data_IF_489453903708
#
_entry.id   IF_489453903708
#
_cell.length_a   1.000
_cell.length_b   1.000
_cell.length_c   1.000
_cell.angle_alpha   90.00
_cell.angle_beta   90.00
_cell.angle_gamma   90.00
#
_symmetry.space_group_name_H-M   'P 1'
#
loop_
_entity.id
_entity.type
_entity.pdbx_description
1 polymer ?
#
# COMPACT_ATOMS: atom_id res chain seq x y z
N UNK A 1 -5.39 11.01 -21.88
CA UNK A 1 -5.76 10.96 -20.53
C UNK A 1 -4.47 10.69 -19.91
N UNK A 2 -3.59 11.46 -18.96
CA UNK A 2 -2.73 10.88 -18.10
C UNK A 2 -2.21 9.52 -17.77
N UNK A 3 -1.63 8.97 -18.01
CA UNK A 3 -1.04 7.64 -17.67
C UNK A 3 -0.12 7.38 -16.78
N UNK A 4 -0.46 6.46 -15.69
CA UNK A 4 1.13 6.79 -14.98
C UNK A 4 2.42 6.77 -15.91
N UNK A 5 3.43 7.23 -14.79
CA UNK A 5 4.94 7.77 -15.36
C UNK A 5 5.71 7.30 -14.55
N UNK A 6 6.94 6.93 -14.81
CA UNK A 6 7.59 6.77 -13.78
C UNK A 6 7.95 7.62 -12.89
N UNK A 7 7.88 8.39 -13.10
CA UNK A 7 7.85 9.53 -11.87
C UNK A 7 6.85 9.34 -10.86
N UNK A 8 5.19 9.15 -11.59
CA UNK A 8 4.41 9.53 -10.49
C UNK A 8 4.74 7.64 -10.01
N UNK A 9 5.38 7.25 -10.46
CA UNK A 9 5.73 5.73 -9.56
C UNK A 9 6.76 6.00 -8.58
N UNK A 10 7.65 6.81 -8.68
CA UNK A 10 8.82 6.84 -7.48
C UNK A 10 7.76 8.30 -6.25
N UNK A 11 7.09 8.67 -7.02
CA UNK A 11 6.47 9.41 -5.86
C UNK A 11 5.18 8.46 -5.08
N UNK A 12 4.36 7.33 -5.57
CA UNK A 12 3.72 6.67 -5.21
C UNK A 12 4.31 5.69 -3.87
N UNK A 13 5.67 4.83 -4.40
CA UNK A 13 6.74 4.19 -3.87
C UNK A 13 6.98 5.33 -2.32
N UNK A 14 7.23 6.18 -2.54
CA UNK A 14 7.42 6.95 -1.48
C UNK A 14 6.72 7.64 -0.53
N UNK A 15 5.21 7.59 -0.71
CA UNK A 15 4.25 7.98 -0.51
C UNK A 15 3.82 6.26 0.90
N UNK A 16 3.81 5.23 -0.19
CA UNK A 16 3.38 4.15 0.60
C UNK A 16 4.59 3.85 1.86
N UNK A 17 5.86 3.74 1.46
CA UNK A 17 6.95 3.97 2.44
C UNK A 17 7.28 4.99 3.95
N UNK A 18 6.29 5.86 3.40
CA UNK A 18 5.72 7.00 4.85
C UNK A 18 4.70 6.05 5.49
N UNK A 19 3.81 5.71 4.43
CA UNK A 19 2.79 4.83 5.22
C UNK A 19 3.00 4.01 5.99
N UNK A 20 3.26 3.17 5.81
CA UNK A 20 4.35 1.73 6.19
C UNK A 20 5.78 1.70 6.38
N UNK A 21 6.72 2.20 6.96
CA UNK A 21 8.11 2.10 7.12
C UNK A 21 8.84 1.07 7.63
N UNK A 22 9.37 1.06 7.02
CA UNK A 22 10.55 0.09 7.90
C UNK A 22 11.15 0.38 8.95
N UNK A 23 11.06 -0.50 9.94
CA UNK A 23 11.47 -0.16 10.94
C UNK A 23 11.65 -1.44 12.09
N UNK A 24 12.19 -1.26 12.93
CA UNK A 24 12.65 -2.31 14.50
C UNK A 24 11.28 -3.43 14.47
N UNK A 25 10.20 -3.32 13.93
CA UNK A 25 9.34 -4.27 14.50
C UNK A 25 9.09 -4.74 13.21
N UNK A 26 9.46 -4.22 11.74
CA UNK A 26 8.83 -4.84 10.56
C UNK A 26 9.78 -4.36 9.33
N UNK A 27 9.28 -5.20 8.32
CA UNK A 27 9.07 -4.76 7.00
C UNK A 27 8.67 -3.40 6.52
N UNK A 28 9.22 -2.66 5.61
CA UNK A 28 8.39 -1.40 4.68
C UNK A 28 7.41 -2.34 4.04
N UNK A 29 7.02 -0.97 3.66
CA UNK A 29 6.01 -1.10 1.90
C UNK A 29 7.22 -1.63 0.76
N UNK A 30 8.14 -1.13 0.61
CA UNK A 30 9.07 -1.29 -0.47
C UNK A 30 9.25 -3.37 -0.23
N UNK A 31 9.92 -3.77 1.05
CA UNK A 31 10.45 -4.55 1.22
C UNK A 31 9.07 -5.46 1.15
N UNK A 32 7.89 -5.46 1.16
CA UNK A 32 6.62 -6.04 1.17
C UNK A 32 6.33 -6.40 -0.32
N UNK A 33 6.98 -5.17 -1.27
CA UNK A 33 6.57 -5.40 -2.69
C UNK A 33 5.04 -4.84 -2.57
N UNK A 34 4.33 -3.61 -1.84
CA UNK A 34 3.42 -3.17 -2.42
C UNK A 34 3.38 -2.10 -3.09
N UNK A 35 4.32 -1.62 -3.50
CA UNK A 35 4.71 -1.14 -5.01
C UNK A 35 4.14 -1.73 -6.51
N UNK A 36 4.87 -3.12 -6.45
CA UNK A 36 4.11 -3.93 -7.71
C UNK A 36 3.06 -4.39 -7.26
N UNK A 37 1.95 -4.57 -6.65
CA UNK A 37 0.93 -4.46 -6.43
C UNK A 37 0.20 -3.35 -6.91
N UNK A 38 0.41 -1.94 -6.21
CA UNK A 38 -0.50 -0.79 -6.69
C UNK A 38 -0.52 -0.05 -7.89
N UNK A 39 0.89 -0.73 -8.33
CA UNK A 39 0.67 -0.46 -10.19
C UNK A 39 0.01 -2.01 -10.60
N UNK A 40 0.13 -2.50 -10.52
CA UNK A 40 -1.08 -4.06 -11.02
C UNK A 40 -2.11 -3.89 -10.86
N UNK A 41 -2.61 -3.27 -9.44
CA UNK A 41 -3.86 -2.74 -9.54
C UNK A 41 -4.33 -1.66 -10.39
N UNK A 42 -3.72 -0.45 -10.30
CA UNK A 42 -3.80 0.58 -11.31
C UNK A 42 -3.46 0.64 -12.87
N UNK A 43 -3.74 -0.48 -13.09
CA UNK A 43 -3.20 -1.18 -14.49
C UNK A 43 -3.84 -1.85 -15.02
N UNK A 44 -4.53 -2.74 -13.96
CA UNK A 44 -5.28 -3.69 -13.97
C UNK A 44 -6.89 -3.57 -13.38
N UNK A 45 -7.26 -3.88 -12.57
CA UNK A 45 -8.87 -3.77 -11.58
C UNK A 45 -9.32 -2.27 -11.53
N UNK A 46 -7.99 -1.51 -10.90
CA UNK A 46 -8.39 0.04 -10.41
C UNK A 46 -7.76 0.87 -11.73
N UNK A 47 -7.70 0.75 -13.03
CA UNK A 47 -7.06 1.32 -13.91
C UNK A 47 -8.21 2.39 -14.70
N UNK A 48 -9.18 2.66 -14.00
CA UNK A 48 -10.07 3.57 -14.30
C UNK A 48 -10.22 4.64 -12.98
N UNK A 49 -9.36 4.59 -12.09
CA UNK A 49 -8.81 5.51 -10.88
C UNK A 49 -7.63 6.01 -11.43
N UNK A 50 -7.05 5.30 -12.07
CA UNK A 50 -5.66 5.68 -12.45
C UNK A 50 -5.12 7.35 -12.87
N UNK A 51 -6.18 7.71 -13.70
CA UNK A 51 -5.67 8.97 -13.83
C UNK A 51 -6.23 10.00 -13.04
N UNK A 52 -7.07 9.74 -12.20
CA UNK A 52 -6.93 10.55 -10.69
C UNK A 52 -6.00 10.49 -9.57
N UNK A 53 -5.37 9.43 -9.51
CA UNK A 53 -4.13 8.85 -8.41
C UNK A 53 -3.02 10.14 -9.25
N UNK A 54 -2.85 10.02 -10.62
CA UNK A 54 -1.48 10.55 -11.18
C UNK A 54 -1.92 12.12 -10.87
N UNK A 55 -3.37 12.81 -11.19
CA UNK A 55 -3.70 14.76 -10.41
C UNK A 55 -2.88 14.81 -8.89
N UNK A 56 -3.41 13.71 -8.34
CA UNK A 56 -2.99 13.49 -6.81
C UNK A 56 -1.53 13.27 -6.69
N UNK A 57 -0.66 12.67 -7.17
CA UNK A 57 0.79 12.18 -7.65
C UNK A 57 1.41 13.35 -7.97
N UNK A 58 0.64 13.93 -8.94
CA UNK A 58 1.47 15.69 -9.36
C UNK A 58 1.27 16.54 -8.60
N UNK A 59 -0.04 16.80 -7.78
CA UNK A 59 -0.41 17.62 -6.60
C UNK A 59 0.92 17.45 -5.55
N UNK A 60 0.71 16.40 -5.13
CA UNK A 60 1.25 15.94 -3.75
C UNK A 60 3.18 16.77 -4.14
N UNK A 61 3.41 16.43 -5.39
CA UNK A 61 4.74 17.16 -5.63
C UNK A 61 5.03 17.98 -6.00
N UNK A 62 3.90 19.38 -6.69
CA UNK A 62 4.15 20.86 -6.21
C UNK A 62 3.71 21.17 -5.31
N UNK A 63 2.66 20.61 -4.22
CA UNK A 63 2.96 20.98 -2.74
C UNK A 63 4.01 20.90 -2.05
N UNK A 64 4.90 19.80 -2.51
CA UNK A 64 5.95 19.36 -1.79
C UNK A 64 7.47 20.60 -2.45
N UNK A 65 7.15 20.41 -3.91
CA UNK A 65 8.33 21.82 -4.41
C UNK A 65 7.77 23.31 -3.45
N UNK A 66 6.54 23.81 -3.34
CA UNK A 66 6.25 24.85 -3.12
C UNK A 66 6.75 25.00 -1.42
N UNK A 67 6.51 23.92 -0.49
CA UNK A 67 6.54 24.25 0.93
C UNK A 67 8.70 23.78 1.25
N UNK A 68 8.76 23.23 0.51
CA UNK A 68 10.59 22.43 1.29
C UNK A 68 11.31 22.03 -0.35
N UNK A 69 11.04 23.07 -1.86
CA UNK A 69 12.10 23.30 -2.51
C UNK A 69 12.01 22.28 -3.26
N UNK A 70 11.67 21.25 -3.62
CA UNK A 70 11.80 19.81 -4.10
C UNK A 70 10.75 18.84 -4.68
N UNK A 71 10.42 17.92 -5.47
CA UNK A 71 9.44 17.40 -5.58
C UNK A 71 9.25 15.96 -4.77
N UNK A 72 8.28 15.76 -4.50
CA UNK A 72 7.63 14.79 -3.01
C UNK A 72 8.92 13.65 -3.02
N UNK A 73 9.13 13.26 -4.00
CA UNK A 73 9.97 11.84 -3.87
C UNK A 73 11.78 12.41 -3.82
N UNK A 74 11.98 14.27 -3.83
CA UNK A 74 13.26 14.15 -3.81
C UNK A 74 13.31 14.92 -2.27
N UNK A 75 12.33 14.68 -1.69
CA UNK A 75 12.48 16.04 -0.10
C UNK A 75 12.87 14.60 0.95
N UNK A 76 13.33 14.93 2.15
CA UNK A 76 13.60 14.13 2.96
C UNK A 76 12.54 13.71 3.91
N UNK A 77 12.37 12.51 4.56
CA UNK A 77 11.04 12.00 5.05
C UNK A 77 10.21 12.98 5.94
N UNK A 78 10.75 13.70 7.29
CA UNK A 78 9.96 14.74 7.42
C UNK A 78 9.44 15.79 7.05
N UNK A 79 9.75 16.00 5.24
CA UNK A 79 9.18 16.74 4.61
C UNK A 79 8.39 15.80 4.00
N UNK A 80 8.50 15.06 3.75
CA UNK A 80 7.03 13.65 3.14
C UNK A 80 6.13 13.64 3.90
N UNK A 81 6.55 13.42 5.41
CA UNK A 81 5.55 13.58 6.34
C UNK A 81 4.74 14.80 6.74
N UNK A 82 5.37 15.97 6.61
CA UNK A 82 4.11 17.29 6.60
C UNK A 82 3.27 17.54 5.49
N UNK A 83 3.96 16.96 4.04
CA UNK A 83 2.90 17.19 3.07
C UNK A 83 1.64 15.79 3.05
N UNK A 84 2.19 14.55 3.20
CA UNK A 84 0.86 13.52 4.11
C UNK A 84 0.06 14.21 4.67
N UNK A 85 0.97 14.59 5.89
CA UNK A 85 -0.20 14.68 7.00
C UNK A 85 -1.16 16.58 7.00
N UNK A 86 -0.75 17.40 5.80
CA UNK A 86 -1.34 18.98 5.58
C UNK A 86 -2.54 17.57 4.03
N UNK A 87 -1.83 16.78 3.47
CA UNK A 87 -2.82 15.72 2.86
C UNK A 87 -4.01 15.20 3.27
N UNK A 88 -3.81 14.50 4.26
CA UNK A 88 -4.86 14.07 5.46
C UNK A 88 -5.59 15.08 5.72
N UNK A 89 -5.52 16.27 6.24
CA UNK A 89 -6.08 17.15 6.80
C UNK A 89 -7.07 18.55 5.76
N UNK A 90 -6.71 17.83 4.48
CA UNK A 90 -7.55 18.56 3.06
C UNK A 90 -7.04 19.98 2.93
N UNK A 91 -5.36 19.90 3.52
CA UNK A 91 -4.73 21.64 3.45
C UNK A 91 -3.75 21.66 2.41
N UNK A 92 -4.40 20.87 1.26
CA UNK A 92 -3.26 21.41 -0.28
C UNK A 92 -4.05 21.51 -1.07
N UNK A 93 -3.95 22.82 -1.61
CA UNK A 93 -4.70 23.58 -2.13
C UNK A 93 -4.54 22.50 -3.90
N UNK A 94 -3.06 22.11 -4.01
CA UNK A 94 -3.20 21.44 -5.31
C UNK A 94 -3.53 20.04 -5.48
N UNK A 95 -4.53 19.85 -4.32
CA UNK A 95 -5.13 18.13 -4.44
C UNK A 95 -6.91 18.36 -3.92
N UNK A 96 -7.55 18.36 -4.86
CA UNK A 96 -9.19 18.43 -4.31
C UNK A 96 -9.34 17.09 -3.84
N UNK A 97 -9.52 17.34 -2.23
CA UNK A 97 -10.07 16.49 -1.57
C UNK A 97 -9.18 15.53 -1.34
N UNK A 98 -8.28 16.53 -0.47
CA UNK A 98 -7.16 15.68 -0.16
C UNK A 98 -6.89 14.10 1.26
N UNK A 99 -8.24 14.43 2.06
CA UNK A 99 -8.68 13.48 2.69
C UNK A 99 -9.29 12.04 2.09
N UNK A 100 -9.87 12.36 1.05
CA UNK A 100 -10.39 10.87 0.65
C UNK A 100 -9.25 10.69 -0.53
N UNK A 101 -8.24 11.40 -0.93
CA UNK A 101 -6.93 10.87 -1.40
C UNK A 101 -6.23 10.54 -0.71
N UNK A 102 -6.01 10.73 0.65
CA UNK A 102 -4.86 9.41 1.75
C UNK A 102 -5.59 8.41 1.84
N UNK A 103 -6.67 8.72 2.16
CA UNK A 103 -7.47 7.27 2.74
C UNK A 103 -7.57 6.30 1.83
N UNK A 104 -7.14 6.75 0.30
CA UNK A 104 -7.45 5.77 -1.01
C UNK A 104 -5.76 5.01 -1.18
N UNK A 105 -4.82 6.25 -0.67
CA UNK A 105 -3.87 5.74 -0.67
C UNK A 105 -3.53 4.92 0.06
N UNK A 106 -3.45 5.31 1.34
CA UNK A 106 -3.86 4.12 2.38
C UNK A 106 -4.37 2.79 2.67
N UNK A 107 -5.42 2.73 1.82
CA UNK A 107 -5.92 1.56 1.21
C UNK A 107 -5.76 0.72 0.44
N UNK A 108 -4.43 1.52 -0.62
CA UNK A 108 -3.74 0.36 -1.74
C UNK A 108 -2.53 0.50 -0.73
N UNK A 109 -2.09 0.76 0.55
CA UNK A 109 -0.79 0.38 0.98
C UNK A 109 -1.33 -0.71 1.60
N UNK A 110 -2.43 -1.20 2.73
CA UNK A 110 -3.34 -1.98 3.45
C UNK A 110 -3.00 -3.37 2.41
N UNK A 111 -4.11 -3.37 1.78
CA UNK A 111 -4.35 -4.15 0.26
C UNK A 111 -2.87 -4.64 -0.27
N UNK A 112 -2.22 -4.06 -0.49
CA UNK A 112 -0.50 -4.43 -1.13
C UNK A 112 0.24 -5.24 0.01
N UNK A 113 0.05 -4.93 1.34
CA UNK A 113 0.91 -4.94 2.35
C UNK A 113 0.39 -6.35 2.58
N UNK A 114 -1.04 -6.62 3.03
CA UNK A 114 -1.59 -7.74 4.00
C UNK A 114 -2.32 -7.91 2.93
N UNK A 115 -2.82 -8.23 1.94
CA UNK A 115 -3.84 -8.82 0.45
C UNK A 115 -3.02 -10.31 0.58
N UNK A 116 -3.35 -11.00 -0.41
CA UNK A 116 -2.52 -12.19 -0.69
C UNK A 116 -1.74 -12.08 -1.69
N UNK A 117 -0.28 -12.88 -1.54
CA UNK A 117 0.84 -12.49 -2.15
C UNK A 117 0.65 -12.57 -3.61
N UNK A 118 -0.15 -13.47 -3.92
CA UNK A 118 -0.51 -13.59 -5.66
C UNK A 118 -0.72 -12.10 -6.40
N UNK A 119 -1.06 -11.47 -5.49
CA UNK A 119 -1.48 -10.16 -6.03
C UNK A 119 -0.33 -8.78 -6.31
N UNK A 120 1.08 -9.58 -6.49
CA UNK A 120 2.13 -8.49 -6.06
C UNK A 120 2.70 -8.05 -5.13
N UNK A 121 1.95 -8.09 -3.84
CA UNK A 121 2.21 -7.43 -2.68
C UNK A 121 2.52 -8.46 -1.35
N UNK A 122 2.78 -8.11 -0.58
CA UNK A 122 2.86 -9.19 0.82
C UNK A 122 3.69 -10.05 0.17
N UNK A 123 5.04 -9.78 -0.05
CA UNK A 123 5.99 -10.40 -0.43
C UNK A 123 6.64 -11.83 0.36
N UNK A 124 6.64 -12.76 -0.39
CA UNK A 124 7.27 -13.78 1.36
C UNK A 124 6.12 -14.19 2.15
N UNK A 125 4.64 -13.42 2.10
CA UNK A 125 4.19 -13.66 3.13
C UNK A 125 4.39 -12.64 4.54
N UNK A 126 4.77 -12.16 4.12
CA UNK A 126 6.03 -11.11 5.26
C UNK A 126 4.83 -10.44 5.98
N UNK A 127 3.82 -9.45 5.65
CA UNK A 127 3.15 -9.17 6.03
C UNK A 127 2.01 -9.85 6.71
N UNK A 128 1.44 -11.43 6.47
CA UNK A 128 0.53 -12.08 7.07
C UNK A 128 1.78 -12.65 8.53
N UNK A 129 3.41 -12.96 8.15
CA UNK A 129 3.84 -13.04 9.40
C UNK A 129 3.67 -11.86 10.32
N UNK A 130 4.26 -10.78 10.15
CA UNK A 130 4.02 -9.45 10.58
C UNK A 130 2.61 -9.40 11.65
N UNK A 131 1.68 -9.74 10.88
CA UNK A 131 -0.18 -9.89 11.83
C UNK A 131 -0.03 -10.91 12.64
N UNK A 132 0.45 -11.92 12.03
CA UNK A 132 0.35 -13.24 13.26
C UNK A 132 -0.98 -13.75 12.22
N UNK A 133 -1.05 -13.42 10.87
CA UNK A 133 -1.84 -14.40 10.09
C UNK A 133 -1.95 -15.85 10.09
N UNK A 134 -2.39 -16.78 10.09
CA UNK A 134 -1.91 -18.58 10.01
C UNK A 134 -2.12 -19.08 8.23
N UNK A 135 -2.57 -17.74 7.78
CA UNK A 135 -2.50 -18.00 6.25
C UNK A 135 -4.25 -18.14 5.61
N UNK A 136 -3.91 -18.63 4.54
CA UNK A 136 -5.46 -19.33 4.26
C UNK A 136 -5.53 -20.82 4.62
N UNK A 137 -7.02 -20.78 5.48
CA UNK A 137 -7.38 -22.02 5.71
C UNK A 137 -8.93 -22.24 5.21
N UNK A 138 -9.24 -23.62 4.74
CA UNK A 138 -10.54 -24.53 4.04
C UNK A 138 -10.89 -24.89 5.31
N UNK A 139 -10.75 -25.17 6.15
CA UNK A 139 -11.21 -25.74 7.55
C UNK A 139 -10.23 -25.31 8.67
N UNK A 140 -11.67 -24.82 9.52
CA UNK A 140 -11.41 -24.47 10.76
C UNK A 140 -12.12 -25.60 11.96
N UNK A 141 -11.14 -26.47 12.57
CA UNK A 141 -11.76 -27.28 13.64
C UNK A 141 -12.23 -26.33 14.95
N UNK A 142 -13.55 -27.12 15.71
CA UNK A 142 -13.86 -26.59 16.59
C UNK A 142 -12.77 -25.87 18.01
N UNK A 143 -11.58 -27.11 18.05
CA UNK A 143 -10.59 -26.67 18.51
C UNK A 143 -9.96 -24.98 18.12
N UNK A 144 -9.47 -25.03 17.28
CA UNK A 144 -8.85 -23.60 16.16
C UNK A 144 -9.91 -23.15 16.66
N UNK A 145 -10.80 -23.09 17.01
CA UNK A 145 -11.82 -21.54 17.48
C UNK A 145 -11.82 -20.91 18.55
N UNK A 146 -11.01 -22.07 19.36
CA UNK A 146 -11.36 -21.64 20.78
C UNK A 146 -10.37 -20.25 20.99
N UNK A 147 -10.06 -19.61 22.10
CA UNK A 147 -9.81 -17.58 22.05
C UNK A 147 -8.35 -17.87 22.42
N UNK A 148 -7.90 -19.05 23.30
CA UNK A 148 -6.41 -19.16 23.37
C UNK A 148 -5.75 -20.61 22.38
N UNK A 149 -6.12 -20.86 21.97
CA UNK A 149 -5.28 -22.02 20.46
C UNK A 149 -4.73 -21.15 19.56
N UNK A 150 -3.15 -21.20 19.58
CA UNK A 150 -2.67 -20.81 18.38
C UNK A 150 -2.72 -22.26 17.35
N UNK A 151 -3.35 -21.43 16.43
CA UNK A 151 -3.74 -21.69 15.02
C UNK A 151 -2.31 -22.34 14.33
N UNK A 152 -1.53 -23.35 14.67
CA UNK A 152 -0.36 -23.69 13.65
C UNK A 152 -0.46 -23.78 12.04
N UNK A 153 0.73 -23.78 11.51
CA UNK A 153 0.80 -25.01 10.29
C UNK A 153 2.04 -23.95 9.39
N UNK A 154 1.99 -24.44 8.04
CA UNK A 154 2.49 -23.82 7.10
C UNK A 154 1.72 -22.58 6.87
N UNK A 155 2.29 -21.40 6.80
CA UNK A 155 1.53 -20.17 5.93
C UNK A 155 0.98 -20.38 4.54
N UNK A 156 -0.14 -20.46 3.96
CA UNK A 156 -0.34 -21.22 2.80
C UNK A 156 -0.94 -19.89 1.83
N UNK A 157 -0.73 -19.09 0.91
CA UNK A 157 -1.44 -18.14 -0.09
C UNK A 157 -2.55 -18.95 -0.72
N UNK A 158 -3.94 -18.10 -1.39
CA UNK A 158 -4.49 -18.65 -1.95
C UNK A 158 -4.30 -19.43 -3.55
N UNK A 159 -2.98 -18.85 -3.91
CA UNK A 159 -2.47 -19.88 -4.96
C UNK A 159 -1.48 -21.14 -4.85
N UNK A 160 -1.26 -21.75 -3.44
CA UNK A 160 -1.50 -22.54 -2.62
C UNK A 160 -2.53 -24.06 -3.24
N UNK A 161 -3.75 -23.40 -3.77
CA UNK A 161 -5.03 -24.44 -3.67
C UNK A 161 -5.70 -23.50 -5.12
N UNK A 162 -4.87 -24.32 -5.74
CA UNK A 162 -5.27 -24.12 -7.53
C UNK A 162 -6.74 -24.40 -8.09
N UNK A 163 -7.84 -25.25 -7.13
CA UNK A 163 -8.94 -25.66 -7.22
C UNK A 163 -9.95 -24.56 -6.70
N UNK A 164 -10.03 -23.44 -5.75
CA UNK A 164 -11.03 -22.52 -5.46
C UNK A 164 -10.52 -21.12 -6.21
N UNK A 165 -10.55 -20.95 -7.09
CA UNK A 165 -9.94 -20.03 -8.37
C UNK A 165 -10.58 -19.88 -9.62
N UNK A 166 -11.90 -20.73 -9.81
CA UNK A 166 -12.46 -20.84 -10.86
C UNK A 166 -13.91 -19.77 -11.19
#
# INVERSE_FOLDING_TARGET
MPELTAEHGAVLAAVLERLLPEDENGPGAMSLGVDAYAFGALDGALAHVAPWVSTVLDGLSTAAERLHGSPFAGVGAAAQDDVLGRLERGELDEVDDGASAFGFLHHLMLEGAFGDPRHGGNRNLAGWRLLGFPGVRLEVTAEEQQLEVEVGGRLRSLADYPDLGR
#
